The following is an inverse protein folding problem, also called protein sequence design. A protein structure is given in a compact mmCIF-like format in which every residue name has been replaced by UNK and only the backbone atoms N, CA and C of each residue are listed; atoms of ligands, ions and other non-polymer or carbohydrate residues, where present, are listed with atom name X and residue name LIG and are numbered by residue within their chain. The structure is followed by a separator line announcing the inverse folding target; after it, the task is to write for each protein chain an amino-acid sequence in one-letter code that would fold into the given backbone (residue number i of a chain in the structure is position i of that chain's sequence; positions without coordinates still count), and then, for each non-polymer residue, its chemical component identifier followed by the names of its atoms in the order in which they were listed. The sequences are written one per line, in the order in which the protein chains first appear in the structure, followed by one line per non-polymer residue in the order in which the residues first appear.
data_IF_431444657815
#
_entry.id   IF_431444657815
#
_cell.length_a   1.000
_cell.length_b   1.000
_cell.length_c   1.000
_cell.angle_alpha   90.00
_cell.angle_beta   90.00
_cell.angle_gamma   90.00
#
_symmetry.space_group_name_H-M   'P 1'
#
loop_
_entity.id
_entity.type
_entity.pdbx_description
1 polymer ?
#
# COMPACT_ATOMS: atom_id res chain seq x y z
N UNK A 1 10.16 -3.17 20.72
CA UNK A 1 9.06 -3.02 21.17
C UNK A 1 7.92 -2.90 19.19
N UNK A 2 7.55 -3.89 18.86
CA UNK A 2 6.81 -3.56 17.59
C UNK A 2 5.83 -2.76 17.37
N UNK A 3 5.93 -1.75 16.70
CA UNK A 3 4.84 -1.11 17.02
C UNK A 3 3.73 -1.37 15.64
N UNK A 4 2.94 -2.20 15.99
CA UNK A 4 2.17 -2.65 14.77
C UNK A 4 1.21 -1.65 14.08
N UNK A 5 1.20 -0.36 14.21
CA UNK A 5 0.58 0.65 13.75
C UNK A 5 1.24 1.71 12.63
N UNK A 6 3.02 1.01 12.54
CA UNK A 6 4.03 1.38 11.39
C UNK A 6 3.19 0.66 9.95
N UNK A 7 3.26 0.99 8.83
CA UNK A 7 3.25 0.32 7.88
C UNK A 7 4.39 -0.62 7.33
N UNK A 8 5.99 0.07 8.09
CA UNK A 8 6.92 -0.80 7.67
C UNK A 8 7.38 -1.98 8.84
N UNK A 9 6.41 -2.02 9.67
CA UNK A 9 6.43 -2.88 10.52
C UNK A 9 5.13 -3.78 10.30
N UNK A 10 4.15 -3.45 9.94
CA UNK A 10 3.24 -4.53 9.20
C UNK A 10 3.34 -5.11 7.79
N UNK A 11 4.39 -4.47 6.98
CA UNK A 11 5.47 -4.97 6.21
C UNK A 11 5.94 -6.31 6.45
N UNK A 12 6.95 -5.70 7.58
CA UNK A 12 7.80 -6.98 8.01
C UNK A 12 7.39 -7.96 8.55
N UNK A 13 5.90 -8.14 8.99
CA UNK A 13 5.02 -8.94 9.50
C UNK A 13 4.53 -9.85 8.42
N UNK A 14 4.05 -8.95 7.40
CA UNK A 14 3.51 -9.81 5.82
C UNK A 14 4.37 -10.73 5.30
N UNK A 15 5.34 -10.41 5.22
CA UNK A 15 6.90 -10.85 4.39
C UNK A 15 7.20 -11.80 5.63
N UNK A 16 6.84 -11.74 6.69
CA UNK A 16 7.45 -13.46 7.52
C UNK A 16 6.36 -14.27 7.75
N UNK A 17 4.94 -13.66 7.47
CA UNK A 17 3.91 -15.06 7.70
C UNK A 17 3.64 -15.44 6.31
N UNK A 18 4.14 -14.74 5.14
CA UNK A 18 4.03 -15.08 3.48
C UNK A 18 5.52 -15.67 2.96
N UNK A 19 5.29 -16.66 2.40
CA UNK A 19 6.45 -17.24 1.87
C UNK A 19 6.41 -16.44 0.14
N UNK A 20 7.14 -15.56 0.07
CA UNK A 20 7.05 -14.79 -1.53
C UNK A 20 8.28 -14.70 -1.69
N UNK A 21 8.68 -14.64 -3.40
CA UNK A 21 9.19 -15.03 -4.38
C UNK A 21 10.27 -13.55 -3.58
N UNK A 22 12.12 -13.23 -4.05
CA UNK A 22 12.45 -11.93 -3.68
C UNK A 22 12.42 -11.19 -4.09
N UNK A 23 11.77 -11.20 -5.92
CA UNK A 23 11.59 -10.43 -6.69
C UNK A 23 10.17 -8.88 -6.12
N UNK A 24 9.05 -10.47 -5.62
CA UNK A 24 7.76 -10.14 -5.20
C UNK A 24 8.14 -9.14 -3.67
N UNK A 25 8.83 -9.53 -2.86
CA UNK A 25 9.50 -9.37 -1.82
C UNK A 25 10.29 -7.42 -1.51
N UNK A 26 10.87 -7.12 -2.80
CA UNK A 26 11.14 -5.87 -3.33
C UNK A 26 10.37 -5.36 -4.02
N UNK A 27 9.20 -5.66 -4.85
CA UNK A 27 8.14 -5.06 -4.88
C UNK A 27 6.94 -4.39 -3.58
N UNK A 28 7.43 -4.85 -2.56
CA UNK A 28 6.53 -4.94 -1.41
C UNK A 28 6.97 -4.12 -1.01
N UNK A 29 7.99 -3.80 -0.74
CA UNK A 29 9.05 -2.95 0.08
C UNK A 29 9.36 -1.69 -0.83
N UNK A 30 10.03 -1.67 -2.08
CA UNK A 30 9.34 -0.76 -2.80
C UNK A 30 8.08 0.15 -2.76
N UNK A 31 7.70 -0.20 -3.21
CA UNK A 31 5.69 0.28 -2.95
C UNK A 31 5.45 0.97 -1.49
N UNK A 32 5.55 0.23 -0.45
CA UNK A 32 5.54 0.68 1.33
C UNK A 32 6.46 1.97 1.09
N UNK A 33 7.99 1.99 0.97
CA UNK A 33 8.79 3.03 1.02
C UNK A 33 8.33 3.99 0.22
N UNK A 34 8.20 3.79 -1.14
CA UNK A 34 6.81 4.99 -2.02
C UNK A 34 6.06 5.62 -1.40
N UNK A 35 4.99 4.99 -0.72
CA UNK A 35 4.01 5.67 -0.43
C UNK A 35 4.29 6.77 1.07
N UNK A 36 4.97 5.99 1.68
CA UNK A 36 5.68 7.00 3.18
C UNK A 36 6.31 7.79 2.46
N UNK A 37 7.27 7.89 1.54
CA UNK A 37 7.85 9.10 0.81
C UNK A 37 7.21 10.22 0.35
N UNK A 38 6.25 10.07 0.00
CA UNK A 38 5.31 10.74 -0.92
C UNK A 38 4.17 11.36 -0.19
N UNK A 39 4.08 10.53 1.05
CA UNK A 39 2.56 11.22 1.83
C UNK A 39 3.00 11.42 2.98
N UNK A 40 4.05 11.15 3.50
CA UNK A 40 4.46 11.56 4.90
C UNK A 40 3.55 10.15 6.13
N UNK A 41 2.62 9.35 5.88
CA UNK A 41 1.68 9.08 6.30
C UNK A 41 2.43 7.61 6.56
N UNK A 42 3.03 7.13 7.61
CA UNK A 42 3.82 5.62 7.93
C UNK A 42 2.58 5.41 9.40
N UNK A 43 1.63 5.48 9.64
CA UNK A 43 0.70 5.01 10.47
C UNK A 43 -0.27 4.28 9.81
N UNK A 44 -1.10 3.38 9.53
CA UNK A 44 -1.60 2.54 8.91
C UNK A 44 -2.74 3.36 9.05
N UNK A 45 -3.38 3.48 10.19
CA UNK A 45 -4.63 3.82 10.84
C UNK A 45 -4.83 5.27 10.37
N UNK A 46 -3.86 6.12 9.85
CA UNK A 46 -4.11 7.21 8.95
C UNK A 46 -4.11 7.16 7.69
N UNK A 47 -3.99 6.25 6.87
CA UNK A 47 -4.24 6.37 5.72
C UNK A 47 -5.84 5.81 5.46
N UNK A 48 -6.04 6.66 4.82
CA UNK A 48 -7.73 7.20 4.68
C UNK A 48 -8.05 6.70 2.97
N UNK A 49 -8.84 7.20 2.54
CA UNK A 49 -9.40 7.16 0.72
C UNK A 49 -8.98 8.70 0.13
N UNK A 50 -8.88 9.84 1.11
CA UNK A 50 -8.62 11.40 0.54
C UNK A 50 -6.87 10.70 0.47
N UNK A 51 -6.21 10.79 1.47
CA UNK A 51 -4.69 10.18 1.25
C UNK A 51 -4.17 9.08 0.02
N UNK A 52 -5.50 7.96 -0.53
CA UNK A 52 -4.83 7.14 -1.59
C UNK A 52 -5.45 7.66 -2.84
N UNK A 53 -6.21 8.77 -2.69
CA UNK A 53 -6.86 9.14 -3.78
C UNK A 53 -5.67 10.29 -4.43
N UNK A 54 -5.54 10.99 -3.62
CA UNK A 54 -4.15 12.64 -3.73
C UNK A 54 -3.01 11.09 -4.20
N UNK A 55 -2.28 10.08 -3.67
CA UNK A 55 -1.42 9.49 -4.00
C UNK A 55 -1.50 8.87 -5.32
N UNK A 56 -2.30 8.63 -5.99
CA UNK A 56 -3.40 7.82 -6.97
C UNK A 56 -2.70 9.39 -8.16
N UNK A 57 -3.27 10.49 -7.93
CA UNK A 57 -2.83 11.66 -9.13
C UNK A 57 -1.48 12.24 -9.03
N UNK A 58 -0.75 12.17 -7.63
CA UNK A 58 0.74 11.87 -7.65
C UNK A 58 1.15 11.44 -8.47
N UNK A 59 0.94 10.29 -8.51
CA UNK A 59 1.28 8.59 -8.90
C UNK A 59 1.39 8.76 -10.55
N UNK A 60 0.01 9.12 -10.88
CA UNK A 60 -0.62 9.30 -12.34
C UNK A 60 0.23 10.51 -13.17
N UNK A 61 0.53 11.64 -12.43
CA UNK A 61 1.17 12.72 -12.81
C UNK A 61 2.94 12.32 -13.51
N UNK A 62 3.12 11.07 -13.36
CA UNK A 62 4.70 10.36 -13.57
C UNK A 62 4.77 9.53 -13.26
N UNK A 63 4.01 8.46 -13.45
CA UNK A 63 4.00 7.62 -14.03
C UNK A 63 3.22 6.64 -14.92
N UNK A 64 3.06 5.40 -15.06
CA UNK A 64 1.58 4.94 -16.45
C UNK A 64 0.47 4.16 -15.17
N UNK A 65 -0.94 4.14 -15.38
CA UNK A 65 -1.82 3.56 -15.02
C UNK A 65 -1.38 1.94 -14.54
N UNK A 66 -0.39 1.25 -15.17
CA UNK A 66 0.04 -0.38 -14.95
C UNK A 66 0.68 -0.25 -13.97
N UNK A 67 1.64 1.23 -13.48
CA UNK A 67 2.49 1.39 -12.18
C UNK A 67 1.57 1.66 -11.02
N UNK A 68 0.57 2.80 -10.89
CA UNK A 68 -0.09 2.71 -10.20
C UNK A 68 -0.95 1.30 -9.93
N UNK A 69 -1.46 0.96 -10.88
CA UNK A 69 -2.13 -0.56 -10.72
C UNK A 69 -1.54 -1.88 -9.66
N UNK A 70 -0.23 -1.74 -10.00
CA UNK A 70 0.87 -2.41 -9.24
C UNK A 70 0.71 -1.85 -7.69
N UNK A 71 0.71 -0.62 -7.65
CA UNK A 71 1.40 -0.16 -6.31
C UNK A 71 0.01 -0.30 -5.33
N UNK A 72 -1.37 0.11 -6.51
CA UNK A 72 -2.52 0.02 -5.40
C UNK A 72 -2.44 -1.95 -4.71
N UNK A 73 -2.14 -2.50 -5.86
CA UNK A 73 -2.73 -3.82 -5.60
C UNK A 73 -1.48 -4.49 -4.43
N UNK A 74 -0.58 -3.71 -4.46
CA UNK A 74 0.84 -4.41 -3.36
C UNK A 74 0.25 -3.71 -2.35
N UNK A 75 -0.24 -2.62 -2.31
CA UNK A 75 -0.54 -1.78 -1.02
C UNK A 75 -2.26 -2.54 -0.34
N UNK A 76 -3.07 -2.56 -1.12
CA UNK A 76 -4.58 -3.55 -0.71
C UNK A 76 -3.76 -4.90 -0.19
N UNK A 77 -2.85 -5.70 -0.74
CA UNK A 77 -2.51 -6.29 -0.29
C UNK A 77 -2.28 -6.40 1.35
N UNK A 78 -1.25 -5.11 2.04
CA UNK A 78 -1.00 -4.87 3.34
C UNK A 78 -1.97 -4.56 4.06
N UNK A 79 -2.72 -3.71 3.48
CA UNK A 79 -4.07 -3.07 4.52
C UNK A 79 -5.10 -4.47 4.49
N UNK A 80 -5.53 -5.42 3.81
CA UNK A 80 -6.14 -6.28 3.80
C UNK A 80 -6.02 -7.36 5.25
N UNK A 81 -4.27 -7.60 4.65
CA UNK A 81 -3.75 -7.93 5.95
C UNK A 81 -3.58 -7.87 7.56
N UNK A 82 -3.91 -6.19 7.39
CA UNK A 82 -4.04 -5.40 8.59
C UNK A 82 -5.13 -5.02 8.88
N UNK A 83 -6.26 -5.20 8.26
CA UNK A 83 -7.95 -5.52 8.44
C UNK A 83 -7.95 -6.87 9.08
N UNK A 84 -7.66 -8.29 8.42
CA UNK A 84 -7.81 -9.42 8.91
C UNK A 84 -7.18 -9.79 10.42
N UNK A 85 -6.31 -9.10 10.67
CA UNK A 85 -5.56 -8.95 12.33
C UNK A 85 -6.27 -7.91 13.11
N UNK A 86 -7.47 -7.00 12.46
CA UNK A 86 -7.67 -6.32 13.37
C UNK A 86 -6.90 -4.73 14.25
N UNK A 87 -6.09 -4.63 12.93
CA UNK A 87 -5.44 -3.09 12.82
C UNK A 87 -5.91 -2.07 13.02
N UNK A 88 -6.76 -2.21 11.35
CA UNK A 88 -7.45 -1.22 10.81
C UNK A 88 -9.00 -1.95 10.69
N UNK A 89 -9.95 -0.78 10.35
CA UNK A 89 -11.17 -1.57 10.40
C UNK A 89 -11.42 -1.55 8.79
N UNK A 90 -11.30 -0.80 7.87
CA UNK A 90 -10.97 -1.30 6.46
C UNK A 90 -10.20 -1.08 5.60
N UNK A 91 -9.92 -1.17 4.44
CA UNK A 91 -9.02 -1.44 3.64
C UNK A 91 -9.44 0.14 2.13
N UNK A 92 -8.72 1.33 2.32
CA UNK A 92 -9.15 2.23 1.49
C UNK A 92 -8.73 2.15 -0.01
N UNK A 93 -7.91 1.23 0.20
CA UNK A 93 -7.08 1.05 -1.49
C UNK A 93 -7.92 0.23 -2.30
N UNK A 94 -9.05 -0.19 -1.73
CA UNK A 94 -10.42 -0.98 -2.44
C UNK A 94 -11.22 -0.11 -3.13
N UNK A 95 -11.74 1.18 -1.85
CA UNK A 95 -12.38 2.26 -2.42
C UNK A 95 -12.00 2.79 -3.93
N UNK A 96 -10.34 2.61 -3.98
CA UNK A 96 -9.95 3.91 -5.24
C UNK A 96 -10.04 2.69 -6.70
N UNK A 97 -10.48 3.04 -7.56
CA UNK A 97 -10.78 2.08 -8.42
C UNK A 97 -9.09 2.30 -9.43
N UNK A 98 -9.22 1.01 -9.84
CA UNK A 98 -7.46 0.58 -10.91
C UNK A 98 -7.92 1.49 -11.97
N UNK A 99 -6.70 2.36 -12.22
CA UNK A 99 -6.82 2.85 -13.40
C UNK A 99 -6.86 2.24 -14.97
N UNK A 100 -7.95 1.96 -15.82
CA UNK A 100 -8.25 1.55 -16.87
C UNK A 100 -7.40 2.78 -17.71
N UNK A 101 -6.97 2.41 -18.80
CA UNK A 101 -6.37 2.58 -20.08
C UNK A 101 -7.12 3.02 -20.81
N UNK A 102 -7.92 4.50 -20.38
CA UNK A 102 -8.48 4.93 -21.78
C UNK A 102 -7.69 4.90 -22.88
N UNK A 103 -8.06 4.08 -24.28
CA UNK A 103 -7.03 4.30 -25.25
C UNK A 103 -7.75 5.45 -26.20
#
# INVERSE_FOLDING_TARGET
MNNNRNLEDLLSRYLSEKLLRPDTVKAYKQVAHRWIKDTEISDIRRIDSEAVLEWRNMVLERASPATWNSYRRHMSALLNFAAKKKLVKTNPFLEIAAASNVA
#
